data_IF_645372377557
#
_entry.id   IF_645372377557
#
_cell.length_a   1.000
_cell.length_b   1.000
_cell.length_c   1.000
_cell.angle_alpha   90.00
_cell.angle_beta   90.00
_cell.angle_gamma   90.00
#
_symmetry.space_group_name_H-M   'P 1'
#
loop_
_entity.id
_entity.type
_entity.pdbx_description
1 polymer ?
#
# COMPACT_ATOMS: atom_id res chain seq x y z
N UNK A 1 -0.09 12.35 -10.12
CA UNK A 1 -0.63 11.03 -9.88
C UNK A 1 0.78 10.57 -9.04
N UNK A 2 0.42 9.20 -8.83
CA UNK A 2 1.60 8.59 -7.83
C UNK A 2 1.19 7.65 -6.33
N UNK A 3 0.84 6.98 -6.62
CA UNK A 3 1.09 6.04 -5.15
C UNK A 3 1.99 5.07 -4.63
N UNK A 4 2.96 5.08 -4.89
CA UNK A 4 4.18 4.09 -4.61
C UNK A 4 4.91 4.81 -4.02
N UNK A 5 4.89 6.23 -3.17
CA UNK A 5 5.25 6.94 -2.75
C UNK A 5 5.91 6.77 -1.42
N UNK A 6 7.10 6.98 -0.97
CA UNK A 6 7.83 6.68 0.26
C UNK A 6 8.72 8.41 0.22
N UNK A 7 8.40 8.86 1.59
CA UNK A 7 8.80 9.59 2.20
C UNK A 7 8.98 9.82 4.02
N UNK A 8 9.79 10.73 4.10
CA UNK A 8 10.12 11.02 5.65
C UNK A 8 8.42 12.11 5.91
N UNK A 9 8.10 11.80 6.97
CA UNK A 9 6.76 12.90 7.99
C UNK A 9 7.60 13.95 8.53
N UNK A 10 7.28 15.05 7.43
CA UNK A 10 7.61 16.42 8.02
C UNK A 10 6.51 17.28 8.96
N UNK A 11 5.82 17.43 8.98
CA UNK A 11 4.51 17.63 10.10
C UNK A 11 3.55 16.77 10.23
N UNK A 12 2.80 16.78 11.23
CA UNK A 12 1.58 16.05 11.51
C UNK A 12 0.52 17.22 12.00
N UNK A 13 -0.87 16.87 11.31
CA UNK A 13 -1.96 17.33 11.97
C UNK A 13 -2.38 16.99 13.37
N UNK A 14 -2.90 18.57 14.06
CA UNK A 14 -3.75 17.89 15.18
C UNK A 14 -4.18 16.67 15.82
N UNK A 15 -4.17 15.98 17.05
CA UNK A 15 -4.54 14.43 16.92
C UNK A 15 -4.48 13.73 16.46
N UNK A 16 -2.98 13.84 15.50
CA UNK A 16 -2.70 12.77 14.64
C UNK A 16 -1.03 11.68 15.85
N UNK A 17 -1.85 10.83 16.31
CA UNK A 17 -0.72 9.97 16.94
C UNK A 17 -0.33 8.63 16.55
N UNK A 18 -0.52 8.18 15.66
CA UNK A 18 0.15 6.72 14.42
C UNK A 18 1.15 7.26 14.12
N UNK A 19 1.71 8.79 13.76
CA UNK A 19 2.85 8.77 12.69
C UNK A 19 3.68 10.00 13.66
N UNK A 20 4.77 10.37 13.58
CA UNK A 20 5.08 11.95 14.31
C UNK A 20 6.60 11.81 12.87
N UNK A 21 6.76 13.01 13.07
CA UNK A 21 7.81 14.02 12.40
C UNK A 21 9.22 13.29 12.59
N UNK A 22 9.58 12.89 11.18
CA UNK A 22 10.79 11.80 11.20
C UNK A 22 10.57 10.78 10.69
N UNK A 23 9.47 9.99 11.14
CA UNK A 23 8.95 8.66 10.48
C UNK A 23 8.94 8.42 9.54
N UNK A 24 9.53 7.51 8.55
CA UNK A 24 9.28 7.09 7.24
C UNK A 24 8.15 6.40 6.71
N UNK A 25 7.73 6.95 6.27
CA UNK A 25 6.18 6.24 5.56
C UNK A 25 5.98 6.11 3.53
N UNK A 26 5.10 5.23 3.44
CA UNK A 26 4.81 4.92 2.29
C UNK A 26 3.17 5.32 2.16
N UNK A 27 2.89 5.87 1.03
CA UNK A 27 2.05 6.45 0.22
C UNK A 27 1.25 5.53 -0.07
N UNK A 28 0.51 4.70 -0.18
CA UNK A 28 -0.35 3.64 -0.85
C UNK A 28 -1.78 4.14 -1.85
N UNK A 29 -2.28 3.25 -2.76
CA UNK A 29 -3.32 3.67 -3.40
C UNK A 29 -4.38 4.05 -2.97
N UNK A 30 -4.68 3.26 -1.72
CA UNK A 30 -5.78 3.54 -0.68
C UNK A 30 -5.49 4.46 0.18
N UNK A 31 -5.62 5.94 -0.36
CA UNK A 31 -5.71 7.12 0.82
C UNK A 31 -6.95 7.23 1.86
N UNK A 32 -7.72 6.85 1.92
CA UNK A 32 -8.91 7.26 2.44
C UNK A 32 -10.36 6.20 2.89
N UNK A 33 -10.67 5.84 3.38
CA UNK A 33 -12.52 5.03 3.37
C UNK A 33 -12.64 4.99 4.66
N UNK A 34 -13.70 4.95 4.39
CA UNK A 34 -15.30 5.74 5.24
C UNK A 34 -15.11 5.04 6.85
N UNK A 35 -14.05 3.78 7.01
CA UNK A 35 -14.54 3.42 8.51
C UNK A 35 -15.26 2.47 8.85
N UNK A 36 -16.54 2.80 8.52
CA UNK A 36 -18.16 2.39 9.59
C UNK A 36 -18.64 1.48 8.39
N UNK A 37 -18.51 1.47 6.69
CA UNK A 37 -19.10 0.62 5.88
C UNK A 37 -19.45 -0.94 6.41
N UNK A 38 -19.55 -2.12 5.68
CA UNK A 38 -19.92 -3.33 5.54
C UNK A 38 -18.19 -3.83 5.20
N UNK A 39 -18.09 -2.95 4.00
CA UNK A 39 -16.23 -3.49 3.88
C UNK A 39 -15.52 -2.92 4.66
N UNK A 40 -15.72 -1.59 5.37
CA UNK A 40 -14.23 -0.98 6.46
C UNK A 40 -14.92 -2.36 7.68
N UNK A 41 -15.98 -2.47 8.03
CA UNK A 41 -16.07 -3.07 9.40
C UNK A 41 -15.94 -4.74 9.05
N UNK A 42 -15.89 -5.41 7.60
CA UNK A 42 -15.14 -6.24 7.59
C UNK A 42 -13.55 -6.74 7.22
N UNK A 43 -13.15 -5.80 7.16
CA UNK A 43 -11.86 -5.95 6.90
C UNK A 43 -11.03 -5.51 5.38
N UNK A 44 -12.56 -5.61 4.62
CA UNK A 44 -12.42 -5.20 3.01
C UNK A 44 -12.07 -3.51 2.85
N UNK A 45 -11.93 -2.81 3.43
CA UNK A 45 -11.52 -1.24 3.40
C UNK A 45 -11.40 -0.89 1.78
N UNK A 46 -10.19 -1.60 1.05
CA UNK A 46 -10.32 -1.54 -0.35
C UNK A 46 -11.14 -1.45 -1.38
N UNK A 47 -12.45 -1.81 -0.40
CA UNK A 47 -13.90 -2.08 -1.21
C UNK A 47 -15.08 -0.91 -1.05
N UNK A 48 -14.67 -0.10 0.04
CA UNK A 48 -15.13 1.16 0.35
C UNK A 48 -15.62 1.86 -0.64
N UNK A 49 -17.02 2.04 -0.88
CA UNK A 49 -17.41 2.72 -1.58
C UNK A 49 -17.16 4.41 -1.95
N UNK A 50 -16.74 4.84 -0.73
CA UNK A 50 -16.67 6.23 -0.40
C UNK A 50 -15.13 6.33 -0.17
N UNK A 51 -14.01 5.36 -0.59
CA UNK A 51 -12.79 5.73 -0.69
C UNK A 51 -11.96 6.99 -1.34
N UNK A 52 -10.93 7.42 -1.44
CA UNK A 52 -10.44 8.68 -1.90
C UNK A 52 -9.01 7.35 -2.48
N UNK A 53 -8.99 7.68 -3.53
CA UNK A 53 -6.84 7.16 -3.98
C UNK A 53 -6.23 7.80 -4.34
N UNK A 54 -5.48 7.85 -3.75
CA UNK A 54 -3.92 8.67 -4.01
C UNK A 54 -3.45 8.45 -5.36
N UNK A 55 -3.27 9.58 -6.22
CA UNK A 55 -3.02 9.83 -7.54
C UNK A 55 -3.89 10.02 -8.41
N UNK A 56 -5.38 9.93 -7.60
CA UNK A 56 -6.34 9.55 -8.57
C UNK A 56 -7.58 10.47 -8.17
N UNK A 57 -7.97 10.12 -7.08
CA UNK A 57 -9.23 10.89 -6.79
C UNK A 57 -8.43 12.41 -5.66
N UNK A 58 -7.37 11.78 -5.12
CA UNK A 58 -6.66 12.50 -4.36
C UNK A 58 -5.30 13.19 -4.77
N UNK A 59 -4.93 14.34 -4.62
CA UNK A 59 -3.33 14.07 -5.22
C UNK A 59 -2.33 13.27 -4.62
N UNK A 60 -1.59 12.84 -5.57
CA UNK A 60 -0.34 11.64 -5.53
C UNK A 60 0.90 11.77 -5.14
N UNK A 61 1.62 11.00 -4.89
CA UNK A 61 2.90 11.26 -4.18
C UNK A 61 3.96 11.45 -5.23
N UNK A 62 3.82 11.68 -6.78
CA UNK A 62 4.77 12.19 -7.70
C UNK A 62 5.05 13.46 -7.29
N UNK A 63 5.58 13.88 -6.20
CA UNK A 63 5.45 15.73 -6.40
C UNK A 63 6.81 15.44 -5.23
N UNK A 64 7.42 16.72 -4.81
CA UNK A 64 8.88 16.85 -3.19
C UNK A 64 7.71 16.90 -2.20
N UNK A 65 6.88 16.68 -2.23
CA UNK A 65 5.58 16.88 -0.69
C UNK A 65 4.39 16.37 -1.28
N UNK A 66 3.76 15.77 -0.51
CA UNK A 66 2.17 14.96 -0.54
C UNK A 66 1.46 15.36 0.63
N UNK A 67 0.11 15.76 0.50
CA UNK A 67 -0.65 15.33 1.99
C UNK A 67 -1.40 13.72 1.85
N UNK A 68 -1.12 13.13 3.00
CA UNK A 68 -1.90 12.13 3.24
C UNK A 68 -2.50 11.87 4.51
N UNK A 69 -3.91 11.20 4.60
CA UNK A 69 -4.46 10.57 5.76
C UNK A 69 -3.37 9.78 6.78
N UNK A 70 -3.06 10.31 7.82
CA UNK A 70 -1.87 9.88 8.95
C UNK A 70 -2.99 8.34 9.07
N UNK A 71 -3.73 7.76 8.77
CA UNK A 71 -4.12 6.21 9.43
C UNK A 71 -3.83 5.44 7.90
N UNK A 72 -3.85 6.26 6.78
CA UNK A 72 -3.80 5.56 5.56
C UNK A 72 -2.08 5.42 5.12
N UNK A 73 -1.36 5.98 5.67
CA UNK A 73 0.02 6.23 5.43
C UNK A 73 0.45 5.20 6.34
N UNK A 74 1.84 3.99 6.03
CA UNK A 74 2.25 2.86 6.65
C UNK A 74 3.48 3.27 6.60
N UNK A 75 4.09 2.67 7.65
CA UNK A 75 5.40 3.11 8.03
C UNK A 75 6.79 1.93 7.35
N UNK A 76 7.35 2.43 7.01
CA UNK A 76 8.12 1.66 6.22
C UNK A 76 9.20 1.25 7.22
N UNK A 77 9.73 -0.36 7.19
CA UNK A 77 10.62 -0.30 8.71
C UNK A 77 12.35 0.39 8.29
N UNK A 78 12.92 0.12 9.02
CA UNK A 78 14.00 0.92 8.66
C UNK A 78 14.78 0.13 8.84
N UNK A 79 15.01 -1.40 8.31
CA UNK A 79 15.92 -1.81 7.69
C UNK A 79 15.69 -2.53 6.05
N UNK A 80 14.56 -1.89 5.62
CA UNK A 80 13.91 -2.02 4.09
C UNK A 80 14.27 -0.66 3.09
N UNK A 81 14.61 -0.83 2.22
CA UNK A 81 15.29 0.52 1.01
C UNK A 81 13.78 1.22 0.95
N UNK A 82 14.18 2.45 0.61
CA UNK A 82 12.92 2.89 0.66
C UNK A 82 12.74 3.02 -1.02
N UNK A 83 13.55 2.69 -1.88
CA UNK A 83 13.32 2.58 -3.56
C UNK A 83 12.87 1.08 -3.60
N UNK A 84 12.72 0.26 -2.91
CA UNK A 84 12.26 -1.29 -2.93
C UNK A 84 11.01 -0.95 -2.04
N UNK A 85 10.68 -0.53 -0.69
CA UNK A 85 9.55 -0.39 -0.40
C UNK A 85 8.64 0.73 -1.10
N UNK A 86 9.05 1.58 -2.34
CA UNK A 86 7.84 2.07 -2.83
C UNK A 86 7.33 0.91 -3.84
N UNK A 87 7.59 0.05 -4.50
CA UNK A 87 6.69 -0.19 -5.11
C UNK A 87 5.62 -1.71 -4.54
N UNK A 88 6.43 -1.65 -3.13
CA UNK A 88 5.74 -2.81 -2.70
C UNK A 88 4.49 -2.02 -1.58
N UNK A 89 4.62 -0.83 -1.65
CA UNK A 89 3.11 -0.16 -1.19
C UNK A 89 2.14 -0.22 -2.47
N UNK A 90 1.94 -0.83 -3.53
CA UNK A 90 0.92 -1.09 -4.49
C UNK A 90 1.41 -2.71 -5.11
N UNK A 91 2.29 -2.57 -6.10
CA UNK A 91 2.46 -4.24 -7.01
C UNK A 91 2.95 -4.87 -5.86
N UNK A 92 3.92 -4.67 -4.81
CA UNK A 92 4.23 -5.82 -3.94
C UNK A 92 2.44 -6.03 -2.89
N UNK A 93 1.79 -5.36 -2.38
CA UNK A 93 0.84 -5.24 -1.97
C UNK A 93 -0.53 -5.88 -2.52
N UNK A 94 -0.63 -5.52 -3.50
CA UNK A 94 -1.48 -5.93 -4.45
C UNK A 94 -1.06 -7.97 -5.39
N UNK A 95 0.05 -7.75 -5.00
CA UNK A 95 0.47 -9.63 -5.63
C UNK A 95 0.39 -10.56 -4.56
N UNK A 96 0.60 -9.77 -3.33
CA UNK A 96 0.67 -10.67 -2.41
C UNK A 96 -0.51 -10.81 -1.76
N UNK A 97 -1.61 -10.16 -1.79
CA UNK A 97 -2.89 -10.37 -1.05
C UNK A 97 -3.42 -11.09 -2.69
N UNK A 98 -3.11 -11.19 -3.84
CA UNK A 98 -3.59 -12.16 -5.26
C UNK A 98 -3.21 -13.42 -5.07
N UNK A 99 -2.21 -13.57 -4.23
CA UNK A 99 -1.64 -14.93 -3.96
C UNK A 99 -2.34 -15.95 -2.67
N UNK A 100 -2.37 -14.85 -1.68
CA UNK A 100 -3.59 -15.15 -0.36
C UNK A 100 -4.46 -15.64 -0.75
N UNK A 101 -5.48 -14.90 -1.72
CA UNK A 101 -6.48 -15.03 -2.08
C UNK A 101 -6.82 -16.10 -3.02
N UNK A 102 -5.37 -16.49 -4.18
CA UNK A 102 -5.80 -17.81 -4.58
C UNK A 102 -5.57 -19.07 -3.80
N UNK A 103 -5.39 -18.71 -2.81
CA UNK A 103 -5.45 -19.93 -2.06
C UNK A 103 -4.46 -20.94 -2.55
N UNK A 104 -3.31 -20.82 -2.80
CA UNK A 104 -1.98 -21.31 -3.01
C UNK A 104 -1.14 -21.73 -2.20
N UNK A 105 -0.97 -22.64 -1.84
CA UNK A 105 0.17 -23.70 -0.96
C UNK A 105 1.46 -23.81 -1.19
N UNK A 106 2.63 -24.22 -0.28
CA UNK A 106 3.16 -24.92 -0.67
C UNK A 106 3.46 -25.82 -1.65
N UNK A 107 2.46 -26.84 -1.81
CA UNK A 107 2.69 -28.02 -3.11
C UNK A 107 2.43 -27.67 -4.13
N UNK A 108 1.38 -26.27 -4.28
CA UNK A 108 0.84 -25.92 -5.95
C UNK A 108 1.77 -25.34 -6.44
N UNK A 109 1.30 -25.65 -7.75
CA UNK A 109 1.64 -24.88 -8.94
C UNK A 109 1.16 -23.58 -9.34
N UNK A 110 1.73 -22.66 -9.03
CA UNK A 110 1.34 -21.38 -9.29
C UNK A 110 1.86 -20.76 -10.43
N UNK A 111 0.41 -20.38 -11.66
CA UNK A 111 1.01 -19.47 -13.08
C UNK A 111 0.69 -17.94 -12.82
N UNK A 112 1.83 -17.31 -12.90
CA UNK A 112 1.61 -15.98 -13.06
C UNK A 112 1.38 -15.31 -14.59
N UNK A 113 0.47 -14.94 -15.08
CA UNK A 113 0.17 -13.68 -16.50
C UNK A 113 0.92 -12.75 -16.20
N UNK A 114 1.38 -12.57 -17.30
CA UNK A 114 2.52 -11.39 -17.30
C UNK A 114 3.84 -11.03 -16.33
N UNK A 115 5.15 -10.73 -16.40
CA UNK A 115 6.32 -10.76 -15.53
C UNK A 115 6.77 -9.08 -15.51
N UNK A 116 5.92 -8.12 -15.50
CA UNK A 116 6.18 -6.71 -15.36
C UNK A 116 5.82 -6.11 -14.27
N UNK A 117 6.23 -4.75 -13.39
CA UNK A 117 6.40 -4.87 -12.26
C UNK A 117 5.51 -5.45 -11.38
N UNK A 118 4.17 -5.45 -11.48
CA UNK A 118 3.38 -6.76 -10.34
C UNK A 118 3.75 -7.94 -10.80
N UNK A 119 3.90 -8.61 -11.85
CA UNK A 119 4.32 -10.09 -12.14
C UNK A 119 5.52 -10.62 -11.24
N UNK A 120 6.69 -9.97 -11.12
CA UNK A 120 7.72 -10.23 -11.26
C UNK A 120 7.45 -10.27 -9.18
N UNK A 121 7.32 -9.43 -8.88
CA UNK A 121 7.10 -9.55 -7.27
C UNK A 121 6.34 -10.58 -6.81
N UNK A 122 4.83 -11.02 -7.45
CA UNK A 122 3.70 -12.25 -7.53
C UNK A 122 4.83 -13.24 -7.62
N UNK A 123 5.76 -13.29 -8.53
CA UNK A 123 6.82 -14.89 -9.08
C UNK A 123 7.33 -15.25 -7.39
N UNK A 124 7.55 -13.88 -7.03
CA UNK A 124 8.89 -14.10 -5.72
C UNK A 124 7.15 -14.35 -4.30
N UNK A 125 6.54 -13.95 -4.23
CA UNK A 125 5.49 -14.56 -3.04
C UNK A 125 4.99 -15.57 -3.34
N UNK A 126 4.67 -16.13 -4.93
CA UNK A 126 4.21 -17.33 -4.61
C UNK A 126 5.06 -18.06 -4.55
N UNK A 127 6.96 -17.88 -4.84
CA UNK A 127 7.15 -18.91 -4.15
C UNK A 127 7.68 -19.28 -2.51
N UNK A 128 7.40 -18.31 -2.09
CA UNK A 128 7.35 -18.50 -0.45
C UNK A 128 5.72 -18.52 0.50
N UNK A 129 4.85 -18.61 -0.81
CA UNK A 129 3.59 -19.22 -0.15
C UNK A 129 3.00 -20.24 0.61
#
# INVERSE_FOLDING_TARGET
>A
PGHEGVGIVEMVGPGVTGVKEGDRVAIPWLGYACGACEYCMSGWSTLCEKQLNTGYFIDGAYADYALAFAKYVVKVPENVNPLEAAPLSCAGVTTYKAVKMSGARSSDLVAIFGIGGLGHLAVQYAKIA
#
